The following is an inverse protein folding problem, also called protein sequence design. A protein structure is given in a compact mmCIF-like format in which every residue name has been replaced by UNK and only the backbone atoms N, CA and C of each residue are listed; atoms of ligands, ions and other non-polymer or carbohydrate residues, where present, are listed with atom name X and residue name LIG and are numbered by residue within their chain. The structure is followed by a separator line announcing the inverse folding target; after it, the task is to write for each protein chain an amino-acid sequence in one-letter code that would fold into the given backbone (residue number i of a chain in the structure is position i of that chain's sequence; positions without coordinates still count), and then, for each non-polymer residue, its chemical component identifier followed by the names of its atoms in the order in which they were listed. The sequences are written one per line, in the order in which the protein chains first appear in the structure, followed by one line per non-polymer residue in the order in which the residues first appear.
data_IF_232853338284
#
_entry.id   IF_232853338284
#
_cell.length_a   1.000
_cell.length_b   1.000
_cell.length_c   1.000
_cell.angle_alpha   90.00
_cell.angle_beta   90.00
_cell.angle_gamma   90.00
#
_symmetry.space_group_name_H-M   'P 1'
#
loop_
_entity.id
_entity.type
_entity.pdbx_description
1 polymer ?
#
# COMPACT_ATOMS: atom_id res chain seq x y z
N UNK A 1 -28.36 -14.29 15.06
CA UNK A 1 -27.45 -13.59 15.47
C UNK A 1 -27.45 -11.97 15.40
N UNK A 2 -27.90 -10.98 15.87
CA UNK A 2 -28.16 -9.36 15.16
C UNK A 2 -26.78 -8.87 14.83
N UNK A 3 -26.62 -8.79 13.85
CA UNK A 3 -25.15 -8.36 12.85
C UNK A 3 -25.04 -7.00 13.61
N UNK A 4 -24.16 -6.45 14.28
CA UNK A 4 -23.18 -5.24 14.84
C UNK A 4 -23.85 -4.12 13.86
N UNK A 5 -23.49 -4.25 12.87
CA UNK A 5 -23.86 -3.09 11.90
C UNK A 5 -25.18 -2.20 12.42
N UNK A 6 -26.00 -3.10 12.79
CA UNK A 6 -27.35 -2.22 13.29
C UNK A 6 -27.43 -1.58 14.71
N UNK A 7 -26.02 -1.45 15.14
CA UNK A 7 -25.62 -0.50 15.97
C UNK A 7 -25.68 0.62 15.68
N UNK A 8 -24.84 0.47 14.83
CA UNK A 8 -24.75 2.09 13.50
C UNK A 8 -26.07 2.73 13.26
N UNK A 9 -26.67 1.80 12.37
CA UNK A 9 -27.80 2.64 11.61
C UNK A 9 -29.23 2.11 12.18
N UNK A 10 -30.31 2.94 11.68
CA UNK A 10 -31.57 2.69 11.98
C UNK A 10 -32.68 2.33 10.45
N UNK A 11 -32.92 1.48 10.56
CA UNK A 11 -34.29 1.21 9.38
C UNK A 11 -34.75 2.68 9.62
N UNK A 12 -35.40 3.43 8.10
CA UNK A 12 -35.75 4.65 8.14
C UNK A 12 -37.47 4.06 7.82
N UNK A 13 -38.26 5.09 8.63
CA UNK A 13 -39.56 4.75 9.01
C UNK A 13 -40.37 4.99 8.03
N UNK A 14 -40.25 5.26 6.38
CA UNK A 14 -40.28 5.53 5.26
C UNK A 14 -40.38 4.98 4.28
N UNK A 15 -39.07 3.80 4.48
CA UNK A 15 -39.17 2.73 3.53
C UNK A 15 -38.25 1.83 4.10
N UNK A 16 -38.31 0.74 4.70
CA UNK A 16 -37.36 -0.49 4.95
C UNK A 16 -36.19 -1.35 3.92
N UNK A 17 -36.39 -0.75 2.76
CA UNK A 17 -35.28 -0.60 1.46
C UNK A 17 -34.17 0.67 2.01
N UNK A 18 -34.10 1.34 3.11
CA UNK A 18 -33.34 2.62 3.36
C UNK A 18 -32.67 2.41 4.64
N UNK A 19 -31.48 2.37 4.89
CA UNK A 19 -30.87 2.49 6.27
C UNK A 19 -30.47 3.84 6.38
N UNK A 20 -30.64 4.58 7.78
CA UNK A 20 -29.89 5.71 7.82
C UNK A 20 -28.55 5.51 9.12
N UNK A 21 -27.64 6.14 8.77
CA UNK A 21 -26.53 6.48 9.58
C UNK A 21 -26.47 7.17 10.60
N UNK A 22 -26.64 6.89 11.67
CA UNK A 22 -26.58 7.60 13.22
C UNK A 22 -26.30 8.47 13.10
N UNK A 23 -24.63 8.13 12.90
CA UNK A 23 -23.67 9.31 13.16
C UNK A 23 -23.42 10.33 12.31
N UNK A 24 -24.11 10.54 10.81
CA UNK A 24 -23.94 11.19 10.18
C UNK A 24 -25.08 11.83 9.30
N UNK A 25 -26.47 10.49 9.74
CA UNK A 25 -27.46 11.26 9.13
C UNK A 25 -28.06 10.70 7.16
N UNK A 26 -26.57 10.39 7.18
CA UNK A 26 -26.85 9.86 5.24
C UNK A 26 -27.83 8.31 5.43
N UNK A 27 -28.73 8.22 4.62
CA UNK A 27 -29.30 7.55 3.70
C UNK A 27 -28.51 6.51 3.02
N UNK A 28 -29.06 5.26 3.29
CA UNK A 28 -27.98 4.20 2.15
C UNK A 28 -29.42 3.06 1.50
N UNK A 29 -29.08 2.89 0.52
CA UNK A 29 -29.78 1.61 0.02
C UNK A 29 -29.65 0.57 0.65
N UNK A 30 -30.27 -0.63 0.72
CA UNK A 30 -30.22 -1.60 1.34
C UNK A 30 -30.28 -2.85 -0.30
N UNK A 31 -30.54 -2.06 -1.02
CA UNK A 31 -31.51 -3.21 -2.21
C UNK A 31 -30.29 -3.63 -3.33
N UNK A 32 -29.80 -4.81 -3.19
CA UNK A 32 -29.27 -5.74 -3.95
C UNK A 32 -30.07 -6.57 -5.19
N UNK A 33 -30.01 -6.09 -6.53
CA UNK A 33 -30.57 -6.54 -7.73
C UNK A 33 -29.33 -7.34 -7.95
N UNK A 34 -29.64 -8.87 -7.83
CA UNK A 34 -28.86 -10.08 -8.27
C UNK A 34 -30.06 -10.97 -8.41
N UNK A 35 -30.32 -10.98 -9.90
CA UNK A 35 -31.27 -12.20 -10.60
C UNK A 35 -32.90 -12.19 -9.86
N UNK A 36 -33.43 -10.81 -10.14
CA UNK A 36 -34.71 -10.57 -10.22
C UNK A 36 -35.65 -10.69 -8.68
N UNK A 37 -35.18 -10.81 -7.70
CA UNK A 37 -35.57 -11.16 -7.15
C UNK A 37 -34.85 -9.62 -5.69
N UNK A 38 -35.68 -9.57 -4.96
CA UNK A 38 -35.29 -8.17 -3.93
C UNK A 38 -34.62 -8.65 -2.51
N UNK A 39 -33.52 -8.80 -2.37
CA UNK A 39 -33.00 -9.11 -1.25
C UNK A 39 -32.30 -8.06 -0.50
N UNK A 40 -32.56 -7.85 1.10
CA UNK A 40 -31.93 -6.75 2.21
C UNK A 40 -30.29 -7.04 2.46
N UNK A 41 -29.85 -6.48 1.95
CA UNK A 41 -28.23 -7.19 2.20
C UNK A 41 -27.83 -5.69 3.67
N UNK A 42 -26.91 -6.06 4.18
CA UNK A 42 -26.13 -5.22 5.09
C UNK A 42 -24.93 -4.94 4.66
N UNK A 43 -24.43 -5.19 3.52
CA UNK A 43 -22.96 -5.26 2.49
C UNK A 43 -23.12 -3.41 2.54
N UNK A 44 -23.86 -2.74 2.13
CA UNK A 44 -23.81 -1.20 1.98
C UNK A 44 -23.63 -0.38 3.34
N UNK A 45 -23.97 -1.25 4.58
CA UNK A 45 -24.21 -0.20 5.65
C UNK A 45 -22.83 -0.75 6.05
N UNK A 46 -21.93 -1.74 6.06
CA UNK A 46 -20.38 -1.99 6.48
C UNK A 46 -19.66 -1.66 5.68
N UNK A 47 -19.93 -0.77 4.47
CA UNK A 47 -19.04 -0.80 3.63
C UNK A 47 -18.83 0.77 3.94
N UNK A 48 -20.18 1.70 4.31
CA UNK A 48 -20.05 3.18 4.25
C UNK A 48 -19.68 2.66 6.25
N UNK A 49 -19.88 1.94 7.13
CA UNK A 49 -19.16 2.85 8.34
C UNK A 49 -17.83 2.59 8.05
N UNK A 50 -17.53 1.84 7.55
CA UNK A 50 -15.95 1.55 7.28
C UNK A 50 -15.42 2.71 6.74
N UNK A 51 -15.71 3.06 5.70
CA UNK A 51 -15.38 4.50 4.96
C UNK A 51 -15.62 5.64 5.51
N UNK A 52 -16.64 5.91 6.41
CA UNK A 52 -16.75 7.28 6.80
C UNK A 52 -16.66 7.41 8.04
N UNK A 53 -16.88 6.30 9.12
CA UNK A 53 -16.81 5.85 10.57
C UNK A 53 -15.81 4.75 11.04
N UNK A 54 -14.32 4.77 10.13
CA UNK A 54 -13.80 3.67 10.05
C UNK A 54 -13.24 3.59 11.73
N UNK A 55 -12.79 4.42 12.81
CA UNK A 55 -12.53 4.39 14.10
C UNK A 55 -13.84 3.73 14.90
N UNK A 56 -14.66 4.62 14.96
CA UNK A 56 -16.64 3.79 15.53
C UNK A 56 -16.51 2.45 15.31
N UNK A 57 -16.94 1.83 13.66
CA UNK A 57 -16.92 1.00 13.15
C UNK A 57 -16.14 -0.20 13.55
N UNK A 58 -14.30 0.02 14.01
CA UNK A 58 -13.50 -0.92 14.48
C UNK A 58 -13.53 -1.06 15.82
N UNK A 59 -13.94 0.33 16.73
CA UNK A 59 -14.02 0.01 18.14
C UNK A 59 -15.17 -1.11 18.29
N UNK A 60 -16.37 -1.08 17.65
CA UNK A 60 -17.98 -2.31 18.03
C UNK A 60 -17.40 -3.14 17.64
N UNK A 61 -16.34 -3.24 16.83
CA UNK A 61 -16.27 -4.99 15.52
C UNK A 61 -15.44 -5.40 16.88
N UNK A 62 -13.81 -5.06 17.56
CA UNK A 62 -13.00 -5.02 18.44
C UNK A 62 -13.92 -6.02 19.67
N UNK A 63 -14.81 -5.04 20.11
CA UNK A 63 -15.38 -5.59 21.69
C UNK A 63 -15.98 -6.75 21.48
N UNK A 64 -16.42 -7.24 20.02
CA UNK A 64 -17.16 -8.53 20.38
C UNK A 64 -16.13 -10.05 20.02
N UNK A 65 -14.83 -9.39 20.07
CA UNK A 65 -13.75 -10.20 19.78
C UNK A 65 -12.78 -10.87 20.82
N UNK A 66 -12.82 -10.96 22.39
CA UNK A 66 -12.78 -10.77 23.77
C UNK A 66 -13.41 -11.97 24.30
N UNK A 67 -14.59 -12.58 23.60
CA UNK A 67 -15.32 -13.46 24.39
C UNK A 67 -15.21 -14.85 23.78
N UNK A 68 -14.28 -15.56 22.75
CA UNK A 68 -14.58 -16.93 22.17
C UNK A 68 -13.56 -17.60 22.15
N UNK A 69 -12.16 -18.36 23.58
CA UNK A 69 -11.02 -18.76 23.21
C UNK A 69 -10.97 -20.16 24.31
N UNK A 70 -11.52 -21.18 24.10
CA UNK A 70 -11.26 -22.31 24.28
C UNK A 70 -11.35 -23.61 23.48
N UNK A 71 -10.26 -24.85 23.33
CA UNK A 71 -10.45 -25.87 23.23
C UNK A 71 -10.27 -26.30 21.70
N UNK A 72 -8.86 -26.70 21.16
CA UNK A 72 -8.02 -28.45 21.24
C UNK A 72 -8.54 -29.18 20.19
N UNK A 73 -7.57 -30.04 20.15
CA UNK A 73 -7.63 -31.61 18.98
C UNK A 73 -7.81 -31.69 17.96
N UNK A 74 -6.16 -31.98 17.71
CA UNK A 74 -5.85 -33.25 16.88
C UNK A 74 -5.94 -34.31 16.51
N UNK A 75 -5.23 -34.58 15.21
CA UNK A 75 -4.96 -35.96 14.91
C UNK A 75 -4.90 -36.46 13.42
N UNK A 76 -3.73 -36.43 12.89
CA UNK A 76 -3.09 -37.55 11.67
C UNK A 76 -3.94 -38.40 11.32
N UNK A 77 -3.62 -38.20 9.89
CA UNK A 77 -2.80 -39.32 9.00
C UNK A 77 -3.13 -39.21 7.26
N UNK A 78 -1.61 -39.36 7.08
CA UNK A 78 -1.17 -39.64 5.77
C UNK A 78 -2.13 -40.16 4.67
N UNK A 79 -1.93 -39.46 3.25
CA UNK A 79 -1.38 -40.56 2.37
C UNK A 79 -1.42 -39.73 1.43
N UNK A 80 -0.11 -40.57 0.72
CA UNK A 80 1.18 -39.87 -0.61
C UNK A 80 0.34 -39.98 -2.26
N UNK A 81 0.10 -39.25 -2.43
CA UNK A 81 0.42 -39.16 -4.29
C UNK A 81 0.83 -37.81 -4.57
N UNK A 82 2.17 -37.99 -5.39
CA UNK A 82 2.66 -36.93 -6.01
C UNK A 82 1.93 -35.89 -7.01
N UNK A 83 1.89 -34.59 -7.13
CA UNK A 83 2.06 -33.88 -7.85
C UNK A 83 2.22 -32.29 -8.31
N UNK A 84 3.12 -31.91 -8.64
CA UNK A 84 3.44 -30.65 -9.13
C UNK A 84 3.56 -29.82 -8.27
N UNK A 85 4.74 -29.07 -8.05
CA UNK A 85 4.90 -27.70 -7.04
C UNK A 85 4.79 -26.65 -8.16
N UNK A 86 3.19 -26.99 -8.63
CA UNK A 86 3.46 -25.12 -9.15
C UNK A 86 3.46 -24.17 -8.03
N UNK A 87 4.30 -23.18 -7.88
CA UNK A 87 4.61 -22.06 -7.02
C UNK A 87 3.29 -21.12 -6.90
N UNK A 88 2.23 -21.53 -6.10
CA UNK A 88 1.34 -20.41 -5.73
C UNK A 88 1.70 -19.54 -5.28
N UNK A 89 1.65 -18.16 -5.81
CA UNK A 89 1.66 -16.94 -5.70
C UNK A 89 1.09 -16.62 -4.40
N UNK A 90 1.93 -16.45 -3.33
CA UNK A 90 1.42 -15.70 -2.30
C UNK A 90 0.44 -14.56 -2.18
N UNK A 91 -1.21 -14.56 -2.28
CA UNK A 91 -2.03 -13.15 -2.66
C UNK A 91 -1.52 -12.46 -2.02
N UNK A 92 -0.95 -11.33 -1.98
CA UNK A 92 -1.12 -10.21 -1.20
C UNK A 92 -1.69 -9.48 -0.64
N UNK A 93 -2.25 -9.36 0.57
CA UNK A 93 -3.07 -8.80 1.79
C UNK A 93 -3.32 -7.04 1.14
N UNK A 94 -4.84 -7.13 1.47
CA UNK A 94 -5.15 -5.55 0.83
C UNK A 94 -4.53 -4.36 1.55
N UNK A 95 -3.93 -4.25 2.40
CA UNK A 95 -3.16 -3.18 3.24
C UNK A 95 -1.93 -3.07 2.70
N UNK A 96 -1.43 -4.07 1.91
CA UNK A 96 -0.37 -4.49 1.22
C UNK A 96 -0.49 -3.62 -0.23
N UNK A 97 -1.56 -3.64 -0.59
CA UNK A 97 -1.91 -3.03 -2.05
C UNK A 97 -2.07 -1.49 -1.92
N UNK A 98 -2.41 -0.61 -0.25
CA UNK A 98 -2.40 0.17 -0.21
C UNK A 98 -1.10 1.39 -0.16
N UNK A 99 -0.26 0.58 0.93
CA UNK A 99 0.92 0.85 1.24
C UNK A 99 2.12 0.49 -0.26
N UNK A 100 1.73 -0.12 -1.24
CA UNK A 100 2.27 -0.27 -2.50
C UNK A 100 2.30 1.04 -2.95
N UNK A 101 1.29 2.27 -3.32
CA UNK A 101 0.89 3.33 -3.80
C UNK A 101 1.33 4.32 -2.93
N UNK A 102 1.91 4.31 -2.07
CA UNK A 102 2.75 5.27 -1.36
C UNK A 102 4.41 5.98 -1.78
N UNK A 103 4.08 7.08 -2.10
CA UNK A 103 4.56 7.74 -3.25
C UNK A 103 6.04 7.72 -1.76
N UNK A 104 7.12 7.33 -1.98
CA UNK A 104 8.52 7.54 -1.19
C UNK A 104 8.77 8.71 -0.63
N UNK A 105 9.33 9.13 0.62
CA UNK A 105 10.08 10.30 1.40
C UNK A 105 11.13 10.24 0.15
N UNK A 106 11.84 11.40 0.12
CA UNK A 106 12.86 11.78 -0.54
C UNK A 106 14.35 11.15 0.32
N UNK A 107 14.26 10.80 1.48
CA UNK A 107 15.17 10.23 2.70
C UNK A 107 14.67 8.51 2.51
N UNK A 108 14.19 8.12 1.87
CA UNK A 108 13.92 6.65 2.16
C UNK A 108 15.51 5.78 1.38
N UNK A 109 15.36 5.04 2.16
CA UNK A 109 16.51 4.03 1.52
C UNK A 109 16.20 3.75 -0.11
N UNK A 110 15.04 3.34 -0.55
CA UNK A 110 14.85 3.32 -2.07
C UNK A 110 14.96 4.47 -2.52
N UNK A 111 14.60 5.50 -2.55
CA UNK A 111 14.65 6.96 -3.29
C UNK A 111 16.33 7.34 -2.87
N UNK A 112 16.95 6.91 -1.90
CA UNK A 112 18.71 7.47 -2.42
C UNK A 112 19.02 6.68 -2.66
N UNK A 113 18.89 4.86 -3.16
CA UNK A 113 19.66 4.55 -3.80
C UNK A 113 19.55 4.47 -5.59
N UNK A 114 18.18 4.89 -5.86
CA UNK A 114 17.64 5.98 -7.09
C UNK A 114 18.25 7.46 -7.52
N UNK A 115 18.13 8.14 -6.48
CA UNK A 115 19.32 9.26 -6.40
C UNK A 115 20.79 8.86 -6.82
N UNK A 116 21.47 7.93 -6.22
CA UNK A 116 22.97 7.61 -6.67
C UNK A 116 22.90 7.30 -7.90
N UNK A 117 21.90 6.11 -8.39
CA UNK A 117 22.01 6.13 -9.78
C UNK A 117 21.73 6.80 -10.86
N UNK A 118 21.01 7.49 -10.84
CA UNK A 118 20.81 8.83 -11.61
C UNK A 118 22.17 9.63 -11.48
N UNK A 119 22.95 9.61 -10.84
CA UNK A 119 23.94 10.62 -9.77
C UNK A 119 24.77 10.31 -10.70
N UNK A 120 24.95 8.86 -10.57
CA UNK A 120 26.34 7.88 -11.64
C UNK A 120 25.69 8.12 -13.56
N UNK A 121 24.70 8.21 -13.69
CA UNK A 121 24.19 8.20 -15.02
C UNK A 121 24.97 9.24 -15.44
N UNK A 122 24.13 10.67 -14.66
CA UNK A 122 24.82 12.03 -15.15
C UNK A 122 26.54 12.48 -15.37
N UNK A 123 26.77 11.35 -14.06
CA UNK A 123 28.53 11.65 -14.42
C UNK A 123 29.31 10.87 -15.55
N UNK A 124 28.65 9.39 -15.43
CA UNK A 124 29.08 8.71 -16.79
C UNK A 124 29.05 9.22 -18.15
N UNK A 125 27.68 9.69 -18.34
CA UNK A 125 27.34 9.68 -19.44
C UNK A 125 27.09 10.95 -19.84
N UNK A 126 27.62 11.88 -19.00
CA UNK A 126 28.26 13.75 -18.90
C UNK A 126 27.11 14.07 -19.42
N UNK A 127 26.02 14.15 -19.09
CA UNK A 127 24.70 14.71 -18.93
C UNK A 127 24.25 15.89 -18.15
N UNK A 128 23.89 17.30 -18.76
CA UNK A 128 23.40 18.35 -18.02
C UNK A 128 22.71 17.82 -16.85
N UNK A 129 22.87 18.69 -15.97
CA UNK A 129 21.88 18.66 -14.60
C UNK A 129 20.36 18.52 -14.77
N UNK A 130 20.00 19.11 -15.88
CA UNK A 130 18.41 19.57 -16.37
C UNK A 130 17.90 18.22 -16.70
N UNK A 131 18.67 17.31 -17.08
CA UNK A 131 18.07 16.16 -17.47
C UNK A 131 16.83 15.69 -16.37
N UNK A 132 17.28 16.12 -15.10
CA UNK A 132 16.01 15.44 -14.13
C UNK A 132 14.61 16.30 -13.91
N UNK A 133 14.70 17.19 -15.05
CA UNK A 133 13.36 18.73 -15.13
C UNK A 133 13.20 18.29 -16.58
N UNK A 134 14.11 17.44 -17.35
CA UNK A 134 13.51 16.89 -18.78
C UNK A 134 12.14 16.43 -18.94
N UNK A 135 10.72 16.53 -19.46
CA UNK A 135 9.55 15.82 -19.65
C UNK A 135 9.50 14.47 -19.77
N UNK A 136 10.58 14.32 -20.70
CA UNK A 136 10.94 12.84 -21.22
C UNK A 136 11.75 12.02 -20.38
N UNK A 137 12.39 12.37 -19.42
CA UNK A 137 13.49 11.65 -18.77
C UNK A 137 12.13 11.72 -16.99
N UNK A 138 11.26 12.87 -16.86
CA UNK A 138 10.36 12.44 -15.53
C UNK A 138 9.31 11.48 -16.50
N UNK A 139 8.98 11.22 -17.50
CA UNK A 139 7.84 10.53 -17.64
C UNK A 139 8.32 9.12 -18.16
N UNK A 140 9.89 8.81 -18.06
CA UNK A 140 10.29 7.06 -18.14
C UNK A 140 10.07 6.96 -16.65
N UNK A 141 10.79 8.16 -15.82
CA UNK A 141 10.95 7.40 -14.08
C UNK A 141 9.37 7.56 -13.82
N UNK A 142 8.44 8.31 -13.96
CA UNK A 142 7.03 8.32 -13.68
C UNK A 142 6.56 6.28 -14.02
N UNK A 143 7.14 6.07 -15.49
CA UNK A 143 6.35 4.70 -15.79
C UNK A 143 7.65 3.54 -15.10
N UNK A 144 8.99 3.52 -14.89
CA UNK A 144 9.44 2.88 -14.35
C UNK A 144 9.34 2.34 -12.77
N UNK A 145 9.14 3.99 -12.25
CA UNK A 145 9.70 4.07 -10.84
C UNK A 145 8.52 4.85 -10.32
N UNK A 146 6.89 4.62 -10.30
CA UNK A 146 5.91 5.44 -10.01
C UNK A 146 5.88 6.15 -8.59
N UNK A 147 6.58 5.30 -7.69
CA UNK A 147 7.08 5.71 -6.22
C UNK A 147 7.96 6.71 -5.54
N UNK A 148 8.60 6.78 -6.79
CA UNK A 148 9.48 7.58 -6.87
C UNK A 148 9.59 9.41 -7.03
N UNK A 149 10.26 10.09 -6.44
CA UNK A 149 9.89 11.58 -6.68
C UNK A 149 11.41 11.68 -7.30
N UNK A 150 11.79 12.38 -8.09
CA UNK A 150 12.78 12.65 -9.00
C UNK A 150 13.38 14.09 -7.85
N UNK A 151 14.50 14.40 -8.09
CA UNK A 151 14.99 15.11 -6.64
C UNK A 151 15.34 16.45 -7.56
N UNK A 152 15.41 17.57 -7.20
CA UNK A 152 16.34 18.96 -8.09
C UNK A 152 17.32 18.90 -9.02
N UNK A 153 17.85 19.57 -10.29
CA UNK A 153 18.96 19.61 -10.50
C UNK A 153 20.38 20.08 -9.20
N UNK A 154 19.66 20.92 -8.32
CA UNK A 154 20.13 21.92 -7.57
C UNK A 154 20.97 20.22 -6.47
N UNK A 155 20.14 19.35 -5.83
CA UNK A 155 20.44 18.31 -5.33
C UNK A 155 21.76 17.72 -5.94
N UNK A 156 21.53 17.07 -7.40
CA UNK A 156 22.42 16.45 -8.16
C UNK A 156 23.95 17.34 -8.10
N UNK A 157 24.18 18.47 -8.44
CA UNK A 157 24.89 19.15 -8.54
C UNK A 157 25.48 19.54 -7.09
N UNK A 158 24.76 19.92 -5.59
CA UNK A 158 25.62 20.38 -4.51
C UNK A 158 25.64 19.46 -3.80
N UNK A 159 24.71 18.39 -3.37
CA UNK A 159 25.22 17.26 -2.77
C UNK A 159 25.61 15.38 -3.54
N UNK A 160 24.84 15.04 -4.43
CA UNK A 160 24.93 13.64 -5.10
C UNK A 160 26.03 13.42 -5.87
N UNK A 161 26.58 14.49 -6.70
CA UNK A 161 27.64 14.35 -7.15
C UNK A 161 28.97 14.81 -6.94
N UNK A 162 29.12 15.64 -5.67
CA UNK A 162 30.32 15.76 -4.82
C UNK A 162 30.75 14.51 -4.53
N UNK A 163 29.74 14.33 -3.41
CA UNK A 163 29.41 13.00 -2.29
C UNK A 163 29.90 11.66 -3.00
N UNK A 164 29.54 11.51 -4.26
CA UNK A 164 29.73 10.72 -5.34
C UNK A 164 31.43 10.00 -5.74
N UNK A 165 32.08 11.37 -5.94
CA UNK A 165 33.28 11.73 -5.81
C UNK A 165 33.80 11.63 -4.99
N UNK A 166 33.57 12.19 -3.72
CA UNK A 166 34.34 12.05 -2.56
C UNK A 166 34.70 10.48 -2.07
N UNK A 167 33.58 9.71 -2.66
CA UNK A 167 33.48 7.92 -2.08
C UNK A 167 34.26 7.03 -2.99
N UNK A 168 34.24 8.03 -4.18
CA UNK A 168 35.22 6.98 -5.29
C UNK A 168 36.74 7.62 -5.25
N UNK A 169 36.74 8.62 -5.14
CA UNK A 169 38.09 9.03 -4.68
C UNK A 169 38.73 8.80 -2.91
N UNK A 170 38.08 8.26 -2.31
CA UNK A 170 38.62 7.45 -0.98
C UNK A 170 38.53 5.86 -1.69
N UNK A 171 37.78 5.04 -2.16
CA UNK A 171 38.24 3.77 -3.02
C UNK A 171 39.83 3.90 -3.38
N UNK A 172 39.84 4.85 -4.21
CA UNK A 172 41.00 4.69 -5.25
C UNK A 172 41.85 4.88 -4.50
N UNK A 173 42.06 6.03 -3.29
CA UNK A 173 43.35 5.70 -2.51
C UNK A 173 43.58 4.38 -1.44
N UNK A 174 42.49 4.36 -1.18
CA UNK A 174 43.20 2.91 -0.32
C UNK A 174 43.35 1.88 -1.21
N UNK A 175 42.75 1.70 -2.29
CA UNK A 175 43.49 0.35 -3.25
C UNK A 175 44.63 0.32 -3.91
N UNK A 176 44.96 2.05 -3.82
CA UNK A 176 46.55 2.50 -3.69
C UNK A 176 47.14 2.17 -2.67
N UNK A 177 46.72 2.41 -1.83
CA UNK A 177 47.67 2.43 -0.33
C UNK A 177 47.23 0.85 -0.48
N UNK A 178 46.76 0.06 -0.44
CA UNK A 178 46.60 -1.57 -0.60
C UNK A 178 47.97 -2.19 -1.00
N UNK A 179 48.44 -1.41 -1.95
CA UNK A 179 49.30 -2.25 -3.31
C UNK A 179 50.28 -1.74 -3.34
N UNK A 180 50.89 -0.95 -2.41
CA UNK A 180 52.09 -0.53 -1.79
C UNK A 180 52.51 -1.12 -0.18
#
# INVERSE_FOLDING_TARGET
MASFVWKLFKISDSCDSIAICIPCGKQISRRCSKSGQQSFSTTPLHNHAKKFHCKLYEEEKNYKMECSSAAQGSSICSSLISKKKCEMQKQMFVEDSFTSKKIWYINDEKSKQIHRKIAIMIALDNQPFSITEDDGFIGLMAFLQPRYLITSRHYFLETAIPLLYDQIKKKFFNEIAKSQ
#
